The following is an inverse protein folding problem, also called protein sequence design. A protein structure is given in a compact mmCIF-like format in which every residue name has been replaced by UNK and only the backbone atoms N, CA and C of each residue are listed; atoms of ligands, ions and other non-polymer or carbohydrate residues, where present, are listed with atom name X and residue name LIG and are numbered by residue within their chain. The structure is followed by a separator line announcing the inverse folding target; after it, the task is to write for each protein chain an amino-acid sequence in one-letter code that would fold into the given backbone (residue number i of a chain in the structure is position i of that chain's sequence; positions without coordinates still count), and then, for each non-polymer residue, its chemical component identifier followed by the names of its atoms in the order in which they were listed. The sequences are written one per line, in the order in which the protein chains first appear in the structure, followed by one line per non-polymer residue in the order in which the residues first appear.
data_IF_761146086255
#
_entry.id   IF_761146086255
#
_cell.length_a   1.000
_cell.length_b   1.000
_cell.length_c   1.000
_cell.angle_alpha   90.00
_cell.angle_beta   90.00
_cell.angle_gamma   90.00
#
_symmetry.space_group_name_H-M   'P 1'
#
loop_
_entity.id
_entity.type
_entity.pdbx_description
1 polymer ?
#
# COMPACT_ATOMS: atom_id res chain seq x y z
N UNK A 1 31.69 -25.93 -1.36
CA UNK A 1 31.37 -25.43 -0.62
C UNK A 1 30.87 -24.18 -0.19
N UNK A 2 31.82 -23.02 -0.12
CA UNK A 2 30.73 -21.80 0.06
C UNK A 2 29.70 -21.58 -0.90
N UNK A 3 29.59 -22.14 -1.75
CA UNK A 3 28.07 -21.97 -2.62
C UNK A 3 27.36 -22.07 -1.99
N UNK A 4 26.93 -23.57 -1.26
CA UNK A 4 26.25 -23.98 -0.60
C UNK A 4 25.69 -23.36 0.47
N UNK A 5 26.45 -22.73 1.28
CA UNK A 5 26.36 -22.08 2.80
C UNK A 5 25.75 -20.53 2.14
N UNK A 6 26.15 -19.72 1.36
CA UNK A 6 25.46 -18.38 0.72
C UNK A 6 23.98 -19.09 0.67
N UNK A 7 23.69 -20.13 -0.12
CA UNK A 7 22.41 -20.74 -0.68
C UNK A 7 21.18 -21.09 0.58
N UNK A 8 21.97 -22.10 1.66
CA UNK A 8 21.50 -21.74 3.17
C UNK A 8 21.15 -20.69 3.90
N UNK A 9 22.02 -19.33 3.39
CA UNK A 9 21.54 -18.23 4.53
C UNK A 9 20.33 -17.60 3.57
N UNK A 10 20.02 -17.49 2.62
CA UNK A 10 19.38 -16.84 1.90
C UNK A 10 17.93 -17.29 1.95
N UNK A 11 17.81 -18.54 2.16
CA UNK A 11 16.55 -19.41 2.59
C UNK A 11 15.49 -19.32 4.36
N UNK A 12 16.87 -18.96 5.15
CA UNK A 12 16.59 -18.14 6.83
C UNK A 12 16.12 -17.02 6.67
N UNK A 13 16.78 -15.75 5.76
CA UNK A 13 16.26 -14.78 5.44
C UNK A 13 15.25 -14.87 4.95
N UNK A 14 14.92 -15.73 4.18
CA UNK A 14 13.40 -15.21 3.51
C UNK A 14 12.33 -15.78 3.96
N UNK A 15 12.35 -16.90 4.78
CA UNK A 15 11.62 -17.27 5.95
C UNK A 15 11.56 -16.67 7.32
N UNK A 16 12.48 -15.78 7.43
CA UNK A 16 12.08 -15.09 8.89
C UNK A 16 11.76 -13.46 7.85
N UNK A 17 12.16 -12.88 7.01
CA UNK A 17 11.00 -11.86 6.56
C UNK A 17 9.31 -11.93 6.33
N UNK A 18 9.44 -13.19 6.03
CA UNK A 18 7.64 -13.64 5.39
C UNK A 18 7.02 -14.19 7.21
N UNK A 19 7.85 -14.34 8.11
CA UNK A 19 7.42 -14.55 9.40
C UNK A 19 7.33 -13.47 9.59
N UNK A 20 7.95 -12.33 9.29
CA UNK A 20 8.29 -10.40 10.06
C UNK A 20 6.59 -10.03 9.85
N UNK A 21 6.35 -10.03 8.07
CA UNK A 21 5.90 -9.44 7.50
C UNK A 21 3.83 -10.16 8.17
N UNK A 22 4.25 -11.49 8.23
CA UNK A 22 2.83 -12.06 9.00
C UNK A 22 2.73 -11.76 10.06
N UNK A 23 3.36 -11.32 11.23
CA UNK A 23 3.29 -11.07 12.53
C UNK A 23 3.00 -9.60 12.16
N UNK A 24 3.50 -8.86 11.43
CA UNK A 24 3.24 -7.50 11.08
C UNK A 24 1.71 -7.39 10.93
N UNK A 25 0.91 -8.08 10.22
CA UNK A 25 0.01 -7.91 9.51
C UNK A 25 -1.20 -8.50 10.87
N UNK A 26 -0.80 -9.17 11.67
CA UNK A 26 -1.60 -9.75 12.84
C UNK A 26 -1.65 -8.73 13.47
N UNK A 27 -0.55 -8.51 13.81
CA UNK A 27 -0.55 -6.78 14.63
C UNK A 27 -1.29 -5.48 14.66
N UNK A 28 -1.21 -5.47 13.27
CA UNK A 28 -1.86 -4.07 12.80
C UNK A 28 -3.40 -4.34 12.34
N UNK A 29 -4.02 -5.56 12.54
CA UNK A 29 -5.61 -6.00 12.37
C UNK A 29 -6.21 -5.99 13.74
N UNK A 30 -5.08 -6.21 14.48
CA UNK A 30 -5.44 -6.57 16.25
C UNK A 30 -5.34 -4.83 16.50
N UNK A 31 -4.38 -4.22 16.11
CA UNK A 31 -3.88 -2.33 16.30
C UNK A 31 -5.25 -2.20 15.77
N UNK A 32 -5.66 -2.09 14.59
CA UNK A 32 -6.82 -1.60 14.40
C UNK A 32 -8.21 -1.74 14.66
N UNK A 33 -8.46 -3.08 15.49
CA UNK A 33 -9.76 -3.12 15.46
C UNK A 33 -10.30 -3.30 17.35
N UNK A 34 -9.11 -3.04 17.90
CA UNK A 34 -9.32 -2.47 19.54
C UNK A 34 -9.98 -1.19 19.80
N UNK A 35 -8.95 0.02 19.31
CA UNK A 35 -9.65 1.11 19.31
C UNK A 35 -10.94 1.22 19.06
N UNK A 36 -11.55 1.00 17.89
CA UNK A 36 -12.90 0.52 17.59
C UNK A 36 -13.62 -0.20 18.33
N UNK A 37 -13.16 -1.07 18.95
CA UNK A 37 -14.01 -1.49 20.08
C UNK A 37 -14.28 -0.65 21.23
N UNK A 38 -13.24 -0.50 21.59
CA UNK A 38 -12.69 0.86 22.68
C UNK A 38 -13.95 2.15 22.81
N UNK A 39 -14.21 2.72 21.70
CA UNK A 39 -14.63 3.63 20.85
C UNK A 39 -16.27 3.80 20.97
N UNK A 40 -16.74 2.25 20.39
CA UNK A 40 -18.27 1.63 20.67
C UNK A 40 -18.21 1.86 22.37
N UNK A 41 -18.00 0.96 23.26
CA UNK A 41 -17.92 0.77 24.41
C UNK A 41 -18.08 2.13 24.98
N UNK A 42 -17.21 3.00 24.67
CA UNK A 42 -17.42 4.07 25.24
C UNK A 42 -18.73 5.07 25.22
N UNK A 43 -18.72 4.96 23.53
CA UNK A 43 -19.62 6.02 23.41
C UNK A 43 -20.91 5.45 24.00
N UNK A 44 -21.37 3.95 24.00
CA UNK A 44 -22.80 3.86 24.21
C UNK A 44 -22.81 3.68 25.89
N UNK A 45 -21.89 3.43 26.31
CA UNK A 45 -21.96 3.43 27.75
C UNK A 45 -21.72 5.15 28.42
N UNK A 46 -21.37 5.91 27.43
CA UNK A 46 -21.82 7.43 28.05
C UNK A 46 -23.38 7.87 27.53
N UNK A 47 -23.82 7.01 26.40
CA UNK A 47 -25.43 7.24 26.37
C UNK A 47 -26.76 6.83 27.06
N UNK A 48 -26.00 5.34 27.37
CA UNK A 48 -26.91 4.90 28.50
C UNK A 48 -26.69 5.57 29.79
N UNK A 49 -25.58 6.12 30.11
CA UNK A 49 -25.27 6.53 31.68
C UNK A 49 -26.43 7.98 31.36
N UNK A 50 -26.19 9.02 30.01
CA UNK A 50 -26.56 10.06 30.11
C UNK A 50 -28.77 9.51 30.29
N UNK A 51 -28.64 8.72 29.25
CA UNK A 51 -30.23 8.61 29.38
C UNK A 51 -30.61 7.66 30.79
N UNK A 52 -29.92 7.11 31.43
CA UNK A 52 -30.55 6.50 32.89
C UNK A 52 -30.45 7.38 34.26
N UNK A 53 -29.54 9.07 34.18
CA UNK A 53 -29.86 9.77 34.65
C UNK A 53 -31.22 11.07 34.40
N UNK A 54 -31.71 10.88 33.44
CA UNK A 54 -33.06 11.99 33.21
C UNK A 54 -32.47 13.36 32.47
N UNK A 55 -31.03 13.04 32.32
CA UNK A 55 -30.55 14.34 31.69
C UNK A 55 -31.03 14.93 30.18
N UNK A 56 -31.46 13.65 29.16
CA UNK A 56 -31.69 13.91 28.21
C UNK A 56 -33.52 14.65 28.66
N UNK A 57 -34.22 14.31 29.53
CA UNK A 57 -35.69 14.87 29.49
C UNK A 57 -35.26 16.08 29.08
N UNK A 58 -34.53 17.22 30.30
CA UNK A 58 -34.31 17.88 30.22
C UNK A 58 -33.77 19.02 29.07
N UNK A 59 -32.73 18.15 28.63
CA UNK A 59 -32.49 18.66 26.78
C UNK A 59 -33.53 18.58 25.51
N UNK A 60 -34.37 17.67 26.00
CA UNK A 60 -35.08 17.39 24.87
C UNK A 60 -36.51 18.07 24.61
N UNK A 61 -37.19 19.17 25.78
CA UNK A 61 -37.88 20.18 25.52
C UNK A 61 -38.05 21.20 24.47
N UNK A 62 -36.88 21.20 23.74
CA UNK A 62 -36.55 21.88 22.60
C UNK A 62 -36.11 21.52 21.48
N UNK A 63 -35.79 20.05 21.10
CA UNK A 63 -35.46 19.54 20.11
C UNK A 63 -35.72 19.57 18.47
N UNK A 64 -36.78 20.64 18.12
CA UNK A 64 -37.17 20.65 16.83
C UNK A 64 -35.63 20.91 16.05
N UNK A 65 -35.05 21.66 16.27
CA UNK A 65 -33.95 22.39 15.71
C UNK A 65 -32.61 21.33 15.59
N UNK A 66 -32.94 20.58 16.21
CA UNK A 66 -31.51 19.14 16.23
C UNK A 66 -32.04 18.49 15.39
N UNK A 67 -33.39 17.48 14.75
CA UNK A 67 -33.38 17.05 13.80
C UNK A 67 -33.33 17.26 12.36
N UNK A 68 -33.10 18.93 12.52
CA UNK A 68 -32.58 19.37 10.87
C UNK A 68 -30.83 19.44 11.15
N UNK A 69 -30.37 19.68 12.63
CA UNK A 69 -28.79 19.96 12.19
C UNK A 69 -28.28 18.51 11.97
N UNK A 70 -28.99 17.58 12.40
CA UNK A 70 -28.28 15.97 12.00
C UNK A 70 -28.53 15.97 11.05
N UNK A 71 -29.80 15.74 9.93
CA UNK A 71 -29.42 15.65 8.58
C UNK A 71 -28.45 16.66 8.00
N UNK A 72 -28.19 17.90 8.28
CA UNK A 72 -27.48 18.28 7.48
C UNK A 72 -26.17 18.15 7.59
N UNK A 73 -26.12 18.01 9.03
CA UNK A 73 -24.11 17.67 9.29
C UNK A 73 -23.82 16.59 8.76
N UNK A 74 -25.14 15.64 8.91
CA UNK A 74 -24.62 14.49 8.33
C UNK A 74 -24.32 14.29 6.92
N UNK A 75 -25.21 15.29 6.42
CA UNK A 75 -24.93 15.28 4.65
C UNK A 75 -24.18 15.91 4.54
N UNK A 76 -23.17 16.83 4.90
CA UNK A 76 -22.04 17.43 4.91
C UNK A 76 -20.56 16.10 5.11
N UNK A 77 -21.21 15.79 6.09
CA UNK A 77 -20.30 14.59 6.52
C UNK A 77 -20.17 13.72 5.66
N UNK A 78 -21.02 13.16 5.01
CA UNK A 78 -21.09 12.07 4.21
C UNK A 78 -20.46 12.58 2.37
N UNK A 79 -20.47 13.98 1.96
CA UNK A 79 -20.02 14.28 0.82
C UNK A 79 -18.33 14.44 1.23
N UNK A 80 -18.07 15.19 2.78
CA UNK A 80 -16.68 15.30 2.87
C UNK A 80 -15.83 13.78 2.78
N UNK A 81 -16.30 12.87 4.00
CA UNK A 81 -15.88 11.78 3.76
C UNK A 81 -15.72 10.91 2.74
N UNK A 82 -16.88 10.60 1.00
CA UNK A 82 -17.09 10.40 0.24
C UNK A 82 -15.96 10.58 -0.77
N UNK A 83 -15.77 12.23 -0.83
CA UNK A 83 -14.97 12.66 -1.64
C UNK A 83 -13.00 12.08 -1.21
N UNK A 84 -13.12 12.23 0.54
CA UNK A 84 -11.63 11.81 0.47
C UNK A 84 -11.67 10.55 0.28
N UNK A 85 -12.45 9.48 0.58
CA UNK A 85 -12.56 8.00 0.18
C UNK A 85 -12.34 7.71 -1.17
N UNK A 86 -12.65 8.50 -1.92
CA UNK A 86 -12.59 8.41 -3.71
C UNK A 86 -11.24 9.07 -3.87
N UNK A 87 -10.70 10.24 -3.54
CA UNK A 87 -9.51 10.71 -3.75
C UNK A 87 -7.83 9.38 -3.40
N UNK A 88 -8.11 9.21 -1.76
CA UNK A 88 -7.21 7.88 -1.51
C UNK A 88 -7.63 7.01 -2.17
N UNK A 89 -8.49 6.49 -2.97
CA UNK A 89 -8.76 5.30 -3.56
C UNK A 89 -8.16 5.69 -5.18
N UNK A 90 -8.55 6.34 -5.80
CA UNK A 90 -7.72 6.84 -7.07
C UNK A 90 -6.78 6.92 -6.79
N UNK A 91 -5.38 7.78 -6.20
CA UNK A 91 -4.02 7.24 -5.83
C UNK A 91 -3.74 6.32 -5.70
N UNK A 92 -4.51 5.64 -4.90
CA UNK A 92 -4.00 3.88 -4.21
C UNK A 92 -3.89 3.22 -5.36
N UNK A 93 -5.27 3.03 -6.68
CA UNK A 93 -5.07 2.66 -7.73
C UNK A 93 -4.06 3.16 -9.25
N UNK A 94 -3.68 4.61 -9.09
CA UNK A 94 -3.06 5.27 -9.66
C UNK A 94 -1.37 4.54 -9.24
N UNK A 95 -1.09 4.26 -7.86
CA UNK A 95 0.36 3.71 -8.02
C UNK A 95 0.40 2.13 -7.88
N UNK A 96 -0.87 1.55 -7.67
CA UNK A 96 -0.72 0.61 -8.50
C UNK A 96 -0.35 0.42 -10.02
N UNK A 97 -1.21 0.90 -10.34
CA UNK A 97 -0.84 0.94 -12.23
C UNK A 97 0.57 1.32 -12.62
N UNK A 98 1.03 2.58 -11.78
CA UNK A 98 2.83 2.82 -12.07
C UNK A 98 3.96 1.61 -11.65
N UNK A 99 3.56 0.95 -10.43
CA UNK A 99 4.09 -0.10 -10.07
C UNK A 99 3.92 -2.06 -10.95
N UNK A 100 3.12 -1.96 -11.74
CA UNK A 100 2.66 -2.70 -12.62
C UNK A 100 3.81 -2.60 -13.88
N UNK A 101 3.47 -0.72 -14.45
CA UNK A 101 3.95 -0.47 -15.45
C UNK A 101 5.42 -0.45 -15.51
N UNK A 102 5.79 -0.47 -14.35
CA UNK A 102 7.50 -0.70 -14.00
C UNK A 102 8.18 -2.05 -13.91
N UNK A 103 7.14 -2.79 -13.39
CA UNK A 103 7.38 -3.97 -13.65
C UNK A 103 7.23 -4.38 -14.90
N UNK A 104 6.73 -4.32 -16.06
CA UNK A 104 6.40 -4.74 -17.24
C UNK A 104 7.51 -3.79 -18.29
N UNK A 105 7.74 -3.02 -17.64
CA UNK A 105 9.44 -2.59 -18.87
C UNK A 105 10.70 -2.94 -18.26
N UNK A 106 10.66 -3.53 -16.48
CA UNK A 106 11.87 -4.12 -16.23
C UNK A 106 11.56 -4.93 -17.15
N UNK A 107 10.40 -6.07 -17.40
CA UNK A 107 10.32 -7.15 -18.24
C UNK A 107 10.79 -7.23 -19.43
N UNK A 108 10.34 -6.10 -19.92
CA UNK A 108 10.55 -5.88 -21.62
C UNK A 108 11.91 -5.54 -21.91
N UNK A 109 13.08 -4.78 -20.63
CA UNK A 109 14.15 -4.54 -20.87
C UNK A 109 14.95 -6.54 -20.68
N UNK A 110 14.55 -7.54 -20.23
CA UNK A 110 15.15 -8.83 -19.91
C UNK A 110 15.04 -9.10 -21.36
N UNK A 111 13.67 -9.13 -21.76
CA UNK A 111 13.31 -10.15 -22.78
C UNK A 111 13.70 -9.33 -24.59
N UNK A 112 13.84 -8.21 -24.19
CA UNK A 112 14.55 -7.04 -25.44
C UNK A 112 16.23 -7.47 -25.75
N UNK A 113 17.08 -8.43 -24.39
CA UNK A 113 18.15 -8.73 -24.38
C UNK A 113 18.16 -9.86 -25.11
N UNK A 114 17.07 -10.74 -25.53
CA UNK A 114 17.00 -11.98 -26.63
C UNK A 114 17.52 -11.79 -27.81
N UNK A 115 16.67 -10.48 -28.60
CA UNK A 115 16.66 -9.80 -29.53
C UNK A 115 18.74 -9.36 -29.69
N UNK A 116 19.34 -8.90 -29.19
CA UNK A 116 20.61 -8.63 -29.68
C UNK A 116 21.30 -9.97 -29.90
N UNK A 117 22.55 -10.19 -31.02
CA UNK A 117 22.71 -11.44 -31.50
C UNK A 117 24.79 -11.37 -30.78
N UNK A 118 24.64 -12.46 -30.47
CA UNK A 118 26.06 -12.82 -29.78
C UNK A 118 26.44 -12.48 -28.45
N UNK A 119 27.07 -11.47 -28.22
CA UNK A 119 27.22 -10.53 -27.15
C UNK A 119 26.99 -11.17 -25.64
N UNK A 120 26.92 -12.42 -25.36
CA UNK A 120 26.49 -13.22 -24.30
C UNK A 120 26.96 -12.51 -22.65
N UNK A 121 28.48 -11.72 -23.09
CA UNK A 121 29.16 -11.42 -21.90
C UNK A 121 28.08 -10.09 -21.36
N UNK A 122 28.12 -9.01 -22.79
CA UNK A 122 27.18 -7.69 -22.26
C UNK A 122 26.05 -8.29 -21.80
N UNK A 123 25.27 -8.85 -22.68
CA UNK A 123 23.88 -9.61 -21.82
C UNK A 123 23.55 -10.04 -20.69
N UNK A 124 24.40 -10.38 -20.10
CA UNK A 124 25.17 -11.09 -18.52
C UNK A 124 24.84 -10.02 -17.67
N UNK A 125 26.02 -9.12 -18.03
CA UNK A 125 26.54 -7.96 -17.35
C UNK A 125 24.90 -7.27 -17.03
N UNK A 126 24.09 -6.93 -18.16
CA UNK A 126 22.81 -5.76 -18.08
C UNK A 126 21.73 -6.80 -17.68
N UNK A 127 21.95 -8.12 -17.22
CA UNK A 127 20.73 -9.12 -16.68
C UNK A 127 21.24 -8.83 -15.63
N UNK A 128 22.16 -9.04 -14.88
CA UNK A 128 22.71 -8.93 -13.23
C UNK A 128 22.46 -7.49 -12.97
N UNK A 129 22.61 -6.63 -13.84
CA UNK A 129 22.76 -5.20 -12.91
C UNK A 129 21.34 -4.94 -13.00
N UNK A 130 20.18 -5.47 -14.17
CA UNK A 130 19.49 -5.24 -13.95
C UNK A 130 18.36 -5.99 -12.47
N UNK A 131 18.86 -7.19 -12.35
CA UNK A 131 18.16 -7.98 -11.45
C UNK A 131 19.26 -7.43 -9.39
N UNK A 132 20.09 -6.85 -9.49
CA UNK A 132 20.81 -5.95 -8.50
C UNK A 132 19.57 -4.34 -8.18
N UNK A 133 19.45 -3.96 -9.04
CA UNK A 133 18.10 -3.01 -9.18
C UNK A 133 16.77 -3.74 -8.67
N UNK A 134 16.56 -4.44 -9.18
CA UNK A 134 15.06 -5.06 -8.21
C UNK A 134 15.26 -5.75 -7.42
N UNK A 135 16.63 -6.16 -6.88
CA UNK A 135 16.47 -6.33 -5.58
C UNK A 135 16.59 -5.15 -4.70
N UNK A 136 17.40 -4.21 -5.10
CA UNK A 136 17.72 -3.00 -4.31
C UNK A 136 15.65 -2.38 -3.35
N UNK A 137 15.50 -2.01 -4.81
CA UNK A 137 13.58 -1.84 -5.01
C UNK A 137 12.96 -2.59 -3.94
N UNK A 138 13.17 -3.85 -4.19
CA UNK A 138 12.05 -4.76 -3.13
C UNK A 138 12.53 -4.61 -1.61
N UNK A 139 13.64 -4.59 -1.48
CA UNK A 139 14.70 -5.26 -0.10
C UNK A 139 14.77 -3.41 0.64
N UNK A 140 15.10 -2.61 -0.26
CA UNK A 140 15.10 -1.33 0.31
C UNK A 140 14.55 0.03 0.28
N UNK A 141 14.33 -0.02 -0.91
CA UNK A 141 13.32 1.39 -1.63
C UNK A 141 12.23 1.25 -1.09
N UNK A 142 11.47 -0.08 -1.32
CA UNK A 142 10.23 -0.42 -0.84
C UNK A 142 9.81 -0.07 0.44
N UNK A 143 10.78 -0.50 1.32
CA UNK A 143 10.52 -0.32 2.97
C UNK A 143 10.68 1.44 3.09
N UNK A 144 11.28 1.91 2.69
CA UNK A 144 11.62 3.55 3.13
C UNK A 144 10.41 4.52 2.33
N UNK A 145 9.50 3.55 1.76
CA UNK A 145 8.01 4.09 1.19
C UNK A 145 7.20 5.08 1.82
N UNK A 146 7.05 4.07 3.58
CA UNK A 146 6.25 4.58 4.20
C UNK A 146 6.73 5.89 5.21
N UNK A 147 8.29 5.72 5.20
CA UNK A 147 8.75 6.78 5.70
C UNK A 147 8.74 8.44 5.18
N UNK A 148 7.86 9.14 6.10
CA UNK A 148 7.80 10.70 5.82
C UNK A 148 8.56 11.36 4.81
N UNK A 149 9.28 11.11 4.45
CA UNK A 149 10.38 11.35 3.67
C UNK A 149 11.28 10.02 2.52
N UNK A 150 10.20 9.86 2.01
CA UNK A 150 10.91 8.72 0.86
C UNK A 150 11.37 9.69 0.13
N UNK A 151 12.71 9.65 0.31
CA UNK A 151 13.74 10.21 -0.37
C UNK A 151 14.17 9.38 -1.09
N UNK A 152 14.40 9.77 -2.74
CA UNK A 152 14.87 9.04 -3.82
C UNK A 152 16.54 8.39 -3.35
N UNK A 153 16.59 7.12 -3.10
CA UNK A 153 17.18 6.59 -2.33
C UNK A 153 18.84 6.67 -2.83
N UNK A 154 19.40 7.15 -2.91
CA UNK A 154 21.20 7.31 -3.68
C UNK A 154 21.32 6.11 -3.79
N UNK A 155 21.44 4.74 -3.26
CA UNK A 155 21.90 3.88 -3.28
C UNK A 155 21.17 3.08 -5.00
N UNK A 156 19.74 2.60 -4.97
CA UNK A 156 19.13 2.51 -5.84
C UNK A 156 18.98 3.49 -7.22
N UNK A 157 19.12 4.61 -7.00
CA UNK A 157 19.86 5.37 -8.19
C UNK A 157 20.87 5.09 -8.91
N UNK A 158 21.63 4.45 -7.89
CA UNK A 158 23.00 3.81 -8.30
C UNK A 158 22.89 3.11 -9.48
N UNK A 159 22.13 1.72 -8.83
CA UNK A 159 22.20 0.68 -9.50
C UNK A 159 21.53 0.70 -10.65
N UNK A 160 19.94 1.95 -10.77
CA UNK A 160 19.49 2.31 -11.56
C UNK A 160 21.37 2.66 -12.96
N UNK A 161 21.34 3.69 -12.46
CA UNK A 161 22.62 3.90 -13.48
C UNK A 161 23.96 3.05 -14.19
N UNK A 162 23.76 2.19 -13.25
CA UNK A 162 24.93 0.83 -13.18
C UNK A 162 24.01 -0.31 -14.60
N UNK A 163 23.19 0.10 -14.50
CA UNK A 163 21.92 -0.93 -15.36
C UNK A 163 22.38 0.14 -16.76
N UNK A 164 22.07 1.32 -16.55
CA UNK A 164 22.18 2.40 -17.96
C UNK A 164 23.20 1.81 -18.93
N UNK A 165 24.52 1.93 -17.29
CA UNK A 165 25.90 1.96 -18.07
C UNK A 165 26.31 0.63 -19.05
N UNK A 166 25.80 -0.46 -18.25
CA UNK A 166 25.51 -2.16 -18.68
C UNK A 166 24.86 -1.97 -20.35
N UNK A 167 23.78 -1.39 -20.58
CA UNK A 167 22.87 -1.16 -21.89
C UNK A 167 23.72 -0.87 -22.84
N UNK A 168 24.71 0.93 -22.64
CA UNK A 168 25.18 1.52 -23.13
C UNK A 168 26.76 0.49 -23.75
N UNK A 169 27.02 -0.38 -22.72
CA UNK A 169 28.37 -1.41 -23.10
C UNK A 169 27.66 -2.25 -24.26
N UNK A 170 26.18 -2.41 -25.21
CA UNK A 170 26.08 -3.48 -25.83
C UNK A 170 26.84 -2.64 -27.30
N UNK A 171 27.40 -3.48 -28.07
CA UNK A 171 27.85 -3.46 -28.91
C UNK A 171 27.13 -3.28 -30.36
N UNK A 172 26.56 -2.80 -31.16
CA UNK A 172 25.63 -3.06 -32.62
C UNK A 172 26.83 -3.39 -33.64
N UNK A 173 26.38 -4.40 -33.89
CA UNK A 173 27.30 -5.67 -34.66
C UNK A 173 26.17 -5.63 -36.40
N UNK A 174 25.03 -5.17 -36.27
CA UNK A 174 24.04 -5.26 -37.42
C UNK A 174 23.17 -4.56 -36.99
N UNK A 175 22.01 -3.97 -38.23
CA UNK A 175 20.67 -3.42 -38.12
C UNK A 175 19.59 -3.88 -36.91
N UNK A 176 19.61 -5.29 -36.39
CA UNK A 176 18.72 -5.88 -35.56
C UNK A 176 19.26 -5.80 -34.39
N UNK A 177 20.79 -5.39 -33.88
CA UNK A 177 21.19 -4.92 -32.70
C UNK A 177 20.85 -3.62 -32.42
N UNK A 178 20.85 -2.89 -33.75
CA UNK A 178 20.20 -1.22 -33.33
C UNK A 178 19.48 -0.89 -32.76
N UNK A 179 18.27 -1.56 -33.84
CA UNK A 179 16.66 -1.62 -33.38
C UNK A 179 16.27 -2.24 -31.69
N UNK A 180 17.14 -3.20 -31.43
CA UNK A 180 16.88 -3.86 -30.03
C UNK A 180 17.85 -2.78 -28.84
N UNK A 181 19.03 -2.07 -29.67
CA UNK A 181 19.23 -1.00 -28.28
C UNK A 181 18.41 -0.12 -28.23
N UNK A 182 17.96 0.14 -29.52
CA UNK A 182 16.67 1.39 -29.24
C UNK A 182 16.05 1.40 -28.73
N UNK A 183 14.93 0.02 -28.49
CA UNK A 183 14.08 -0.01 -27.51
C UNK A 183 14.51 -0.51 -26.58
N UNK A 184 15.50 -1.32 -25.98
CA UNK A 184 16.31 -0.91 -24.18
C UNK A 184 16.59 0.42 -24.13
N UNK A 185 16.64 0.98 -24.76
CA UNK A 185 17.06 2.62 -24.42
C UNK A 185 16.06 3.24 -24.08
N UNK A 186 14.57 2.98 -24.71
CA UNK A 186 13.52 3.65 -24.62
C UNK A 186 12.73 2.81 -23.49
N UNK A 187 13.05 1.44 -22.66
CA UNK A 187 12.89 0.87 -21.84
C UNK A 187 13.32 1.38 -20.22
N UNK A 188 14.55 1.80 -20.78
CA UNK A 188 15.36 2.35 -19.55
C UNK A 188 14.98 3.90 -19.28
N UNK A 189 14.68 4.25 -20.34
CA UNK A 189 13.59 5.76 -20.07
C UNK A 189 12.05 5.35 -19.02
N UNK A 190 11.93 4.67 -20.07
CA UNK A 190 10.20 4.82 -19.30
C UNK A 190 10.62 4.22 -17.70
N UNK A 191 10.99 3.00 -16.99
CA UNK A 191 11.78 2.56 -15.96
C UNK A 191 12.46 4.00 -15.34
N UNK A 192 12.88 4.69 -15.71
CA UNK A 192 13.17 5.99 -14.86
C UNK A 192 12.22 6.56 -14.42
N UNK A 193 10.79 7.11 -15.63
CA UNK A 193 9.76 7.87 -15.36
C UNK A 193 9.21 7.40 -14.12
N UNK A 194 8.97 5.54 -14.37
CA UNK A 194 7.69 5.18 -13.44
C UNK A 194 8.62 5.06 -12.09
N UNK A 195 9.42 4.96 -12.26
CA UNK A 195 9.95 5.38 -10.64
C UNK A 195 9.68 6.35 -10.04
N UNK A 196 10.25 7.50 -10.79
CA UNK A 196 10.15 9.09 -10.42
C UNK A 196 8.98 9.03 -9.90
N UNK A 197 7.72 8.85 -10.96
CA UNK A 197 6.12 9.11 -10.50
C UNK A 197 5.98 8.17 -9.30
N UNK A 198 6.29 6.59 -9.48
CA UNK A 198 5.74 5.96 -8.23
C UNK A 198 5.95 6.80 -6.56
N UNK A 199 7.63 7.12 -6.70
CA UNK A 199 8.10 7.73 -5.59
C UNK A 199 7.33 9.39 -5.16
N UNK A 200 6.84 10.23 -6.32
CA UNK A 200 6.04 11.35 -6.15
C UNK A 200 4.47 10.54 -5.98
N UNK A 201 3.93 9.71 -6.05
CA UNK A 201 2.70 9.34 -5.88
C UNK A 201 2.73 8.82 -4.65
N UNK A 202 3.88 7.83 -3.85
CA UNK A 202 3.95 7.42 -2.59
C UNK A 202 4.27 8.88 -1.56
N UNK A 203 4.96 10.01 -2.35
CA UNK A 203 5.04 11.29 -1.28
C UNK A 203 4.13 11.81 -1.14
N UNK A 204 2.62 11.41 -2.04
CA UNK A 204 1.29 12.53 -2.09
C UNK A 204 0.72 11.62 -0.68
N UNK A 205 0.70 12.78 0.20
CA UNK A 205 -0.33 11.98 1.21
C UNK A 205 -1.21 12.93 1.62
N UNK A 206 -2.37 12.79 2.26
CA UNK A 206 -3.27 13.12 2.08
C UNK A 206 -2.83 14.68 3.42
N UNK A 207 -3.06 15.70 3.10
CA UNK A 207 -2.55 16.94 3.98
C UNK A 207 -3.57 16.87 5.53
N UNK A 208 -2.44 16.88 6.25
CA UNK A 208 -3.11 16.84 7.84
C UNK A 208 -3.95 17.75 8.19
N UNK A 209 -4.35 18.80 7.55
CA UNK A 209 -5.49 19.69 8.07
C UNK A 209 -6.90 18.80 7.66
N UNK A 210 -6.78 17.97 6.26
CA UNK A 210 -8.12 16.99 6.22
C UNK A 210 -8.02 16.18 6.98
N UNK A 211 -7.41 15.33 7.25
CA UNK A 211 -7.51 14.11 8.55
C UNK A 211 -8.02 14.99 9.94
N UNK A 212 -7.45 15.83 10.13
CA UNK A 212 -8.12 16.53 10.92
C UNK A 212 -9.55 17.10 10.92
N UNK A 213 -9.99 18.08 10.07
CA UNK A 213 -11.24 17.96 9.54
C UNK A 213 -12.39 16.26 9.51
N UNK A 214 -11.78 15.55 9.09
CA UNK A 214 -12.26 14.81 9.29
C UNK A 214 -12.86 13.64 10.93
N UNK A 215 -11.54 13.82 11.11
CA UNK A 215 -11.91 13.52 13.11
C UNK A 215 -13.06 14.33 13.72
N UNK A 216 -12.42 15.37 13.44
CA UNK A 216 -13.58 17.12 14.28
C UNK A 216 -14.83 16.17 13.76
N UNK A 217 -15.17 16.28 12.29
CA UNK A 217 -16.62 15.98 11.82
C UNK A 217 -17.03 14.75 12.58
N UNK A 218 -16.48 13.60 12.82
CA UNK A 218 -17.11 12.56 13.20
C UNK A 218 -17.08 12.77 14.73
N UNK A 219 -16.15 13.30 15.47
CA UNK A 219 -16.74 13.39 17.24
C UNK A 219 -17.73 14.34 17.29
N UNK A 220 -18.06 15.37 16.38
CA UNK A 220 -19.51 16.25 16.38
C UNK A 220 -20.60 15.21 16.00
N UNK A 221 -20.29 14.55 14.94
CA UNK A 221 -21.34 13.55 14.22
C UNK A 221 -21.69 12.92 15.62
N UNK A 222 -21.02 12.04 16.25
CA UNK A 222 -21.56 11.37 16.84
C UNK A 222 -21.76 11.82 18.25
N UNK A 223 -21.26 12.67 19.02
CA UNK A 223 -21.86 13.37 19.91
C UNK A 223 -22.98 13.99 20.17
N UNK A 224 -23.53 14.46 18.84
CA UNK A 224 -25.17 14.25 18.49
C UNK A 224 -25.98 13.73 18.55
N UNK A 225 -25.32 12.09 18.25
CA UNK A 225 -26.26 11.58 18.14
C UNK A 225 -25.81 10.40 19.52
N UNK A 226 -24.95 11.46 20.61
CA UNK A 226 -25.01 10.52 21.76
C UNK A 226 -26.11 11.35 22.47
N UNK A 227 -26.34 12.78 22.49
CA UNK A 227 -27.21 13.88 23.01
C UNK A 227 -28.89 13.52 22.77
N UNK A 228 -28.94 13.33 21.62
CA UNK A 228 -30.27 12.60 20.92
C UNK A 228 -31.03 11.92 21.49
N UNK A 229 -31.34 11.82 23.03
CA UNK A 229 -31.92 10.69 23.50
C UNK A 229 -33.33 10.71 23.33
N UNK A 230 -34.51 10.34 23.31
CA UNK A 230 -36.03 10.30 22.64
C UNK A 230 -36.27 8.73 22.89
N UNK A 231 -35.22 8.19 22.47
CA UNK A 231 -36.09 6.48 22.48
C UNK A 231 -35.28 5.81 23.86
N UNK A 232 -36.10 4.52 23.74
CA UNK A 232 -35.61 3.11 24.13
C UNK A 232 -34.19 3.29 24.59
N UNK A 233 -33.77 2.96 26.21
CA UNK A 233 -32.41 3.02 26.23
C UNK A 233 -31.54 2.09 25.11
N UNK A 234 -31.78 1.02 25.24
CA UNK A 234 -31.35 0.06 24.49
C UNK A 234 -30.92 0.09 22.62
N UNK A 235 -32.34 0.71 22.43
CA UNK A 235 -32.66 1.05 20.72
C UNK A 235 -31.59 2.26 21.13
N UNK A 236 -31.51 3.35 21.57
CA UNK A 236 -30.09 4.30 21.58
C UNK A 236 -28.91 4.21 21.75
N UNK A 237 -28.72 3.23 22.56
CA UNK A 237 -27.93 2.36 22.86
C UNK A 237 -26.61 1.72 21.32
N UNK A 238 -27.50 0.89 20.68
CA UNK A 238 -27.24 0.53 19.73
C UNK A 238 -27.23 1.52 18.47
N UNK A 239 -27.78 2.46 18.40
CA UNK A 239 -27.77 3.59 16.91
C UNK A 239 -26.45 4.45 17.20
N UNK A 240 -26.52 4.27 18.55
CA UNK A 240 -25.01 5.26 18.90
C UNK A 240 -23.45 4.51 18.55
N UNK A 241 -23.64 3.10 18.83
CA UNK A 241 -22.81 2.01 18.91
C UNK A 241 -22.70 2.04 17.60
N UNK A 242 -23.37 1.77 16.34
CA UNK A 242 -23.87 1.56 15.04
C UNK A 242 -23.06 2.79 14.23
N UNK A 243 -23.54 3.86 14.86
CA UNK A 243 -22.60 5.29 14.05
C UNK A 243 -21.04 5.33 14.12
N UNK A 244 -21.16 4.92 15.60
CA UNK A 244 -19.59 5.55 15.83
C UNK A 244 -18.57 4.04 15.19
N UNK A 245 -19.34 2.87 15.04
CA UNK A 245 -18.48 1.99 14.73
C UNK A 245 -18.36 2.35 12.95
N UNK A 246 -19.18 2.15 12.06
CA UNK A 246 -19.67 3.09 10.65
C UNK A 246 -18.46 4.32 10.34
N UNK A 247 -18.63 5.24 11.43
CA UNK A 247 -17.47 6.41 11.21
C UNK A 247 -15.86 6.48 11.29
N UNK A 248 -16.02 5.31 12.28
CA UNK A 248 -14.50 4.56 12.69
C UNK A 248 -13.49 4.21 11.68
N UNK A 249 -14.57 2.62 11.34
CA UNK A 249 -14.12 1.83 10.21
C UNK A 249 -13.88 2.83 8.83
N UNK A 250 -14.86 4.16 8.23
CA UNK A 250 -14.61 4.69 7.33
C UNK A 250 -13.23 5.51 7.43
N UNK A 251 -12.88 6.14 8.88
CA UNK A 251 -11.25 6.56 9.16
C UNK A 251 -10.49 5.44 8.85
N UNK A 252 -10.49 4.40 9.50
CA UNK A 252 -9.73 3.74 9.50
C UNK A 252 -9.31 3.31 7.97
N UNK A 253 -10.50 2.83 7.38
CA UNK A 253 -9.75 2.93 5.69
C UNK A 253 -9.43 3.63 4.76
N UNK A 254 -9.77 5.33 5.29
CA UNK A 254 -9.24 6.52 4.67
C UNK A 254 -7.57 6.50 5.10
N UNK A 255 -7.38 6.19 6.35
CA UNK A 255 -6.20 6.07 7.05
C UNK A 255 -5.34 5.24 6.14
N UNK A 256 -5.86 3.92 5.92
CA UNK A 256 -5.25 2.61 5.67
C UNK A 256 -4.82 3.07 3.92
N UNK A 257 -5.48 3.55 2.90
CA UNK A 257 -5.30 3.66 1.99
C UNK A 257 -4.44 5.07 1.70
N UNK A 258 -4.32 5.78 2.53
CA UNK A 258 -3.27 6.49 2.90
C UNK A 258 -2.15 6.57 2.94
N UNK A 259 -1.48 4.49 3.20
CA UNK A 259 -0.11 4.22 3.56
C UNK A 259 -0.18 3.15 2.93
N UNK A 260 -0.23 3.32 1.44
CA UNK A 260 -0.08 2.14 0.58
C UNK A 260 0.98 0.92 0.61
N UNK A 261 2.24 1.07 1.38
CA UNK A 261 2.94 0.35 1.85
C UNK A 261 2.65 -0.67 2.96
N UNK A 262 1.95 0.28 3.81
CA UNK A 262 1.53 -0.74 4.63
C UNK A 262 -0.04 -0.52 5.69
N UNK A 263 -0.15 -1.85 6.36
CA UNK A 263 -1.69 -1.93 7.12
C UNK A 263 -2.03 -2.88 5.98
N UNK A 264 -3.68 -2.94 6.15
CA UNK A 264 -4.27 -4.26 5.29
C UNK A 264 -4.54 -3.79 4.37
N UNK A 265 -4.52 -2.87 3.76
CA UNK A 265 -4.44 -3.15 1.96
C UNK A 265 -3.46 -2.15 1.43
N UNK A 266 -2.46 -3.08 0.94
CA UNK A 266 -1.07 -2.91 0.57
C UNK A 266 -0.87 -3.13 -0.74
N UNK A 267 0.16 -2.82 -1.24
CA UNK A 267 0.53 -2.90 -2.75
C UNK A 267 1.47 -3.60 -2.79
N UNK A 268 1.02 -5.28 -2.88
CA UNK A 268 2.33 -6.49 -2.62
C UNK A 268 4.03 -5.37 -3.23
N UNK A 269 4.67 -6.68 -2.31
CA UNK A 269 6.21 -6.64 -3.08
C UNK A 269 6.16 -7.66 -4.25
N UNK A 270 5.45 -8.52 -3.75
CA UNK A 270 5.75 -10.29 -4.47
C UNK A 270 6.10 -10.21 -5.94
N UNK A 271 5.45 -10.04 -6.80
CA UNK A 271 5.71 -9.13 -8.03
C UNK A 271 6.73 -8.75 -8.57
N UNK A 272 7.48 -7.93 -7.84
CA UNK A 272 9.29 -7.42 -7.78
C UNK A 272 10.05 -8.88 -7.25
N UNK A 273 9.16 -9.69 -6.10
CA UNK A 273 10.24 -10.60 -5.92
C UNK A 273 10.08 -12.42 -6.93
N UNK A 274 9.19 -12.49 -7.74
CA UNK A 274 8.41 -13.00 -9.04
C UNK A 274 9.60 -12.47 -10.03
N UNK A 275 9.57 -11.54 -10.19
CA UNK A 275 10.32 -10.88 -11.49
C UNK A 275 11.89 -11.47 -11.01
N UNK A 276 12.45 -10.66 -9.78
CA UNK A 276 13.38 -11.08 -9.15
C UNK A 276 14.21 -12.74 -9.83
N UNK A 277 13.09 -14.12 -9.33
CA UNK A 277 12.69 -15.24 -9.69
C UNK A 277 13.47 -15.39 -10.99
N UNK A 278 12.59 -14.64 -11.73
CA UNK A 278 12.91 -14.85 -13.18
C UNK A 278 14.01 -14.39 -14.25
N UNK A 279 14.97 -13.80 -13.25
CA UNK A 279 16.30 -13.84 -13.81
C UNK A 279 17.49 -14.94 -13.72
N UNK A 280 16.85 -16.04 -12.86
CA UNK A 280 18.28 -17.15 -12.58
C UNK A 280 17.44 -18.31 -13.09
N UNK A 281 18.20 -18.46 -14.50
CA UNK A 281 17.50 -19.29 -15.50
C UNK A 281 17.78 -20.91 -15.09
N UNK A 282 18.89 -20.89 -14.11
CA UNK A 282 19.08 -22.42 -13.30
C UNK A 282 18.39 -22.56 -12.46
N UNK A 283 16.70 -22.47 -12.39
CA UNK A 283 15.89 -22.60 -11.24
C UNK A 283 15.01 -23.48 -11.48
N UNK A 284 14.32 -23.67 -13.15
CA UNK A 284 13.55 -24.20 -13.57
C UNK A 284 12.38 -25.37 -12.81
N UNK A 285 13.45 -26.10 -11.69
CA UNK A 285 13.25 -27.14 -11.07
C UNK A 285 12.35 -26.99 -9.58
N UNK A 286 13.09 -26.06 -9.36
CA UNK A 286 12.90 -24.58 -7.96
C UNK A 286 11.81 -24.13 -8.55
N UNK A 287 11.34 -23.49 -9.17
CA UNK A 287 10.10 -22.92 -9.57
C UNK A 287 9.08 -23.26 -9.30
N UNK A 288 8.95 -24.85 -10.02
CA UNK A 288 7.58 -25.71 -9.80
C UNK A 288 7.63 -26.10 -8.61
N UNK A 289 8.17 -26.03 -7.58
CA UNK A 289 8.40 -26.35 -6.21
C UNK A 289 7.67 -25.25 -5.13
N UNK A 290 8.51 -23.75 -5.91
CA UNK A 290 7.94 -23.03 -5.12
C UNK A 290 6.78 -22.21 -5.40
N UNK A 291 6.44 -22.43 -6.50
CA UNK A 291 4.96 -22.23 -6.64
C UNK A 291 4.03 -23.29 -6.31
N UNK A 292 4.20 -24.53 -6.48
CA UNK A 292 3.68 -24.96 -5.42
C UNK A 292 2.86 -24.78 -4.16
N UNK A 293 4.41 -24.34 -3.52
CA UNK A 293 4.03 -23.95 -1.69
C UNK A 293 3.26 -22.56 -2.22
N UNK A 294 3.55 -22.17 -2.98
CA UNK A 294 2.51 -20.51 -2.52
C UNK A 294 1.44 -20.73 -2.89
N UNK A 295 1.00 -21.38 -3.75
CA UNK A 295 -0.66 -21.63 -4.53
C UNK A 295 -1.52 -22.53 -2.81
N UNK A 296 -0.59 -23.05 -2.03
CA UNK A 296 -1.02 -23.74 -1.00
C UNK A 296 -1.34 -23.08 -0.05
N UNK A 297 -0.70 -21.46 -0.04
CA UNK A 297 -1.10 -20.39 1.03
C UNK A 297 -1.87 -19.47 0.40
N UNK A 298 -2.17 -19.17 -1.25
CA UNK A 298 -3.60 -18.20 -1.48
C UNK A 298 -4.61 -18.85 -1.21
N UNK A 299 -4.77 -20.05 -0.82
CA UNK A 299 -5.92 -20.61 -0.23
C UNK A 299 -6.70 -21.11 0.83
N UNK A 300 -6.02 -20.01 1.63
CA UNK A 300 -6.17 -19.56 3.30
C UNK A 300 -6.73 -18.07 3.32
#
# INVERSE_FOLDING_TARGET
LKFGVLMSSNKSTRLQAMDIINQGNQNQVTGAVFPIVCSVIGSSSIALWLNTNDYTDSVSGGLAPWEEFYSVFGMIYAIVSGFLLVEVLNRFNKLSEVVEAELNAISDVRDFLLYVDGQNESKQAVKKELQEYVHSVATVEWQTMNDDYAVLNSDTSKELYDVMHAVNKVQVNNESDREALHFLMAEMSSITSLRTERISIANQQLPPRLKHLLIYMSVVLVAAFIINAGMEAWIHCFMVGSITACVHLLYIVIADLNTPFTGLWTISVNPLVELYLTFDESDSQQKGELMGKFRSLSDF
#
